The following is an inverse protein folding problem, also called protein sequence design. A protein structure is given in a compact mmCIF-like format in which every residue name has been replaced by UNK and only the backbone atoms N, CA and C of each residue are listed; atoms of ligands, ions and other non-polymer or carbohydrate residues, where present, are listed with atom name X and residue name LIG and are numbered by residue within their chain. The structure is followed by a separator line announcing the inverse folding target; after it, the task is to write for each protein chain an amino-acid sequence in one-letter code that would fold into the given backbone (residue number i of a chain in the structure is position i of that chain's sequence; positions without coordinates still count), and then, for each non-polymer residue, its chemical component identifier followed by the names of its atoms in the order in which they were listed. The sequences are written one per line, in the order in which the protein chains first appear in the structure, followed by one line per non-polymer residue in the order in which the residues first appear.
data_IF_426453310079
#
_entry.id   IF_426453310079
#
_cell.length_a   1.000
_cell.length_b   1.000
_cell.length_c   1.000
_cell.angle_alpha   90.00
_cell.angle_beta   90.00
_cell.angle_gamma   90.00
#
_symmetry.space_group_name_H-M   'P 1'
#
loop_
_entity.id
_entity.type
_entity.pdbx_description
1 polymer ?
#
# COMPACT_ATOMS: atom_id res chain seq x y z
N UNK A 1 -11.06 -0.18 0.23
CA UNK A 1 -11.63 -0.51 -0.92
C UNK A 1 -11.80 1.03 -1.85
N UNK A 2 -11.90 1.50 -2.77
CA UNK A 2 -12.03 2.86 -3.93
C UNK A 2 -12.63 2.52 -4.92
N UNK A 3 -14.16 2.40 -4.76
CA UNK A 3 -14.58 2.44 -6.08
C UNK A 3 -14.68 3.42 -7.29
N UNK A 4 -14.54 2.86 -8.51
CA UNK A 4 -14.40 4.23 -9.40
C UNK A 4 -12.88 5.04 -9.46
N UNK A 5 -11.93 4.52 -8.80
CA UNK A 5 -10.61 4.82 -8.61
C UNK A 5 -9.86 4.16 -9.99
N UNK A 6 -9.36 4.88 -10.48
CA UNK A 6 -8.10 4.28 -11.24
C UNK A 6 -6.79 4.28 -10.87
N UNK A 7 -6.34 3.23 -11.24
CA UNK A 7 -5.01 2.96 -10.74
C UNK A 7 -3.68 4.54 -10.24
N UNK A 8 -4.00 5.16 -11.09
CA UNK A 8 -3.04 6.65 -11.18
C UNK A 8 -3.90 7.19 -9.68
N UNK A 9 -5.13 7.41 -9.69
CA UNK A 9 -5.90 8.05 -8.39
C UNK A 9 -5.56 7.16 -7.39
N UNK A 10 -5.73 5.70 -7.15
CA UNK A 10 -5.58 4.67 -6.17
C UNK A 10 -3.87 4.92 -5.42
N UNK A 11 -3.13 4.85 -6.54
CA UNK A 11 -1.65 5.26 -5.97
C UNK A 11 -1.56 6.66 -5.52
N UNK A 12 -1.91 7.56 -6.03
CA UNK A 12 -1.86 9.23 -5.38
C UNK A 12 -2.45 8.85 -4.02
N UNK A 13 -3.58 8.21 -3.49
CA UNK A 13 -4.39 8.40 -2.16
C UNK A 13 -3.50 7.33 -1.66
N UNK A 14 -2.62 6.35 -2.20
CA UNK A 14 -1.82 4.97 -1.39
C UNK A 14 -0.59 6.13 -0.63
N UNK A 15 -0.02 7.15 -1.19
CA UNK A 15 1.36 7.58 -1.05
C UNK A 15 1.26 8.23 -0.39
N UNK A 16 -0.12 9.24 -0.25
CA UNK A 16 -0.54 10.29 0.17
C UNK A 16 -0.75 9.68 1.97
N UNK A 17 -1.33 9.02 1.99
CA UNK A 17 -1.30 8.11 3.24
C UNK A 17 -0.23 7.80 3.64
N UNK A 18 0.92 7.15 3.15
CA UNK A 18 1.76 7.08 3.50
C UNK A 18 3.01 8.21 4.01
N UNK A 19 2.85 9.08 3.31
CA UNK A 19 3.72 10.21 3.41
C UNK A 19 3.04 10.77 4.81
N UNK A 20 1.80 10.92 4.69
CA UNK A 20 0.89 11.36 6.29
C UNK A 20 0.96 10.61 7.30
N UNK A 21 1.34 9.58 7.69
CA UNK A 21 2.08 8.93 8.46
C UNK A 21 3.17 8.51 8.89
N UNK A 22 4.53 8.64 8.23
CA UNK A 22 5.62 9.23 8.11
C UNK A 22 5.70 10.34 8.62
N UNK A 23 4.96 11.74 8.35
CA UNK A 23 5.23 12.81 8.49
C UNK A 23 4.79 12.93 10.64
N UNK A 24 3.67 12.23 11.26
CA UNK A 24 3.16 11.93 12.30
C UNK A 24 4.43 11.87 13.14
N UNK A 25 5.72 11.28 12.85
CA UNK A 25 7.23 10.97 13.50
C UNK A 25 6.63 10.36 14.70
N UNK A 26 5.76 9.09 15.00
CA UNK A 26 5.74 8.96 15.88
C UNK A 26 6.70 7.87 16.52
N UNK A 27 7.68 7.78 17.60
CA UNK A 27 8.83 7.71 17.80
C UNK A 27 8.34 5.62 17.74
N UNK A 28 9.72 5.25 17.14
CA UNK A 28 9.60 3.66 17.00
C UNK A 28 10.99 3.68 16.83
N UNK A 29 11.71 2.13 18.33
CA UNK A 29 12.95 1.83 17.91
C UNK A 29 13.07 0.75 17.19
N UNK A 30 13.01 0.99 15.81
CA UNK A 30 12.67 -0.14 14.48
C UNK A 30 12.37 0.17 13.59
N UNK A 31 13.12 0.28 12.35
CA UNK A 31 14.39 -0.71 12.50
C UNK A 31 16.10 0.04 13.07
N UNK A 32 15.83 1.14 13.66
CA UNK A 32 17.29 1.22 14.63
C UNK A 32 16.55 2.77 15.77
N UNK A 33 17.58 2.98 16.57
CA UNK A 33 17.22 3.77 17.50
C UNK A 33 16.98 5.04 16.91
N UNK A 34 15.62 5.75 17.26
CA UNK A 34 15.54 7.14 16.83
C UNK A 34 14.54 7.04 14.97
N UNK A 35 14.05 5.64 15.05
CA UNK A 35 13.44 5.73 13.65
C UNK A 35 11.98 6.18 14.37
N UNK A 36 11.26 6.36 13.08
CA UNK A 36 9.50 6.63 13.34
C UNK A 36 8.97 5.54 12.32
N UNK A 37 7.76 5.55 13.15
CA UNK A 37 6.88 4.54 12.98
C UNK A 37 6.49 4.62 11.30
N UNK A 38 6.50 3.75 10.12
CA UNK A 38 5.61 4.10 9.15
C UNK A 38 4.74 2.96 8.47
N UNK A 39 4.51 3.04 7.29
CA UNK A 39 3.80 1.73 6.69
C UNK A 39 4.27 1.59 5.87
N UNK A 40 3.85 0.08 5.07
CA UNK A 40 3.54 -0.09 3.72
C UNK A 40 2.53 -0.51 2.78
N UNK A 41 2.45 -0.36 2.28
CA UNK A 41 1.20 -0.04 1.28
C UNK A 41 0.74 -1.48 0.48
N UNK A 42 0.45 -2.28 0.22
CA UNK A 42 -0.29 -3.40 -1.18
C UNK A 42 -1.37 -2.46 -1.50
N UNK A 43 -1.29 -2.03 -2.99
CA UNK A 43 -2.14 -1.15 -4.19
C UNK A 43 -2.37 -2.47 -5.25
N UNK A 44 -3.72 -2.70 -5.32
CA UNK A 44 -4.28 -3.10 -6.88
C UNK A 44 -5.81 -2.45 -7.20
N UNK A 45 -5.43 -2.64 -8.57
CA UNK A 45 -7.42 -2.55 -8.54
C UNK A 45 -7.75 -3.23 -9.80
N UNK A 46 -8.85 -3.20 -10.22
CA UNK A 46 -9.01 -4.09 -10.98
C UNK A 46 -10.32 -2.97 -11.75
N UNK A 47 -10.81 -4.02 -13.54
CA UNK A 47 -12.56 -3.57 -13.65
C UNK A 47 -12.59 -5.08 -13.46
N UNK A 48 -13.67 -5.37 -12.87
CA UNK A 48 -14.20 -6.69 -12.90
C UNK A 48 -14.82 -7.25 -13.97
N UNK A 49 -15.08 -8.71 -14.73
CA UNK A 49 -15.87 -8.54 -16.09
C UNK A 49 -16.46 -9.84 -15.44
N UNK A 50 -17.42 -10.54 -15.77
CA UNK A 50 -18.25 -11.72 -15.84
C UNK A 50 -17.30 -12.98 -15.63
N UNK A 51 -17.65 -13.30 -14.26
CA UNK A 51 -17.05 -14.35 -13.74
C UNK A 51 -15.98 -14.04 -13.03
N UNK A 52 -15.13 -12.72 -12.99
CA UNK A 52 -14.15 -12.50 -12.40
C UNK A 52 -14.24 -12.53 -10.40
N UNK A 53 -13.18 -13.12 -9.70
CA UNK A 53 -13.51 -13.08 -8.16
C UNK A 53 -12.93 -12.22 -7.49
N UNK A 54 -13.64 -11.54 -6.78
CA UNK A 54 -12.79 -10.41 -5.70
C UNK A 54 -11.54 -10.79 -5.02
N UNK A 55 -11.46 -12.17 -4.93
CA UNK A 55 -10.26 -13.00 -4.17
C UNK A 55 -8.60 -12.88 -4.54
N UNK A 56 -9.29 -12.45 -6.39
CA UNK A 56 -8.14 -11.95 -7.03
C UNK A 56 -7.33 -10.99 -6.86
N UNK A 57 -8.08 -10.15 -6.56
CA UNK A 57 -7.87 -8.26 -6.51
C UNK A 57 -7.39 -8.37 -5.10
N UNK A 58 -7.66 -9.12 -4.03
CA UNK A 58 -7.02 -8.65 -2.24
C UNK A 58 -5.55 -9.39 -2.68
N UNK A 59 -5.31 -10.98 -3.62
CA UNK A 59 -4.41 -11.34 -3.85
C UNK A 59 -3.30 -10.65 -4.17
N UNK A 60 -3.29 -10.18 -5.14
CA UNK A 60 -3.19 -9.01 -5.92
C UNK A 60 -2.69 -7.80 -5.09
N UNK A 61 -3.33 -7.24 -4.20
CA UNK A 61 -2.49 -6.52 -3.28
C UNK A 61 -1.89 -6.38 -2.50
N UNK A 62 -2.42 -8.24 -1.37
CA UNK A 62 -1.33 -8.60 -1.02
C UNK A 62 0.04 -9.26 -1.69
N UNK A 63 0.29 -9.48 -2.64
CA UNK A 63 1.75 -9.62 -3.63
C UNK A 63 2.34 -8.16 -3.56
N UNK A 64 1.29 -7.06 -3.55
CA UNK A 64 2.20 -5.55 -3.64
C UNK A 64 2.38 -4.88 -2.23
N UNK A 65 1.65 -5.33 -1.14
CA UNK A 65 2.11 -5.58 0.43
C UNK A 65 3.42 -6.90 0.83
N UNK A 66 3.52 -7.30 -0.07
CA UNK A 66 5.00 -8.36 0.08
C UNK A 66 5.88 -8.10 -0.41
N UNK A 67 5.78 -7.35 -1.76
CA UNK A 67 6.90 -6.80 -2.55
C UNK A 67 6.88 -5.15 -1.72
N UNK A 68 6.25 -4.77 -1.61
CA UNK A 68 6.73 -3.11 -0.32
C UNK A 68 7.53 -3.35 0.83
N UNK A 69 7.07 -4.61 1.67
CA UNK A 69 7.50 -4.66 2.39
C UNK A 69 9.54 -5.33 2.58
N UNK A 70 9.25 -6.56 1.66
CA UNK A 70 10.78 -6.86 0.88
C UNK A 70 11.76 -5.86 0.22
N UNK A 71 11.15 -4.78 -0.42
CA UNK A 71 12.03 -3.86 -0.83
C UNK A 71 12.22 -2.59 0.00
N UNK A 72 12.52 -2.75 1.26
CA UNK A 72 12.78 -1.96 2.06
C UNK A 72 11.52 -1.11 2.93
N UNK A 73 10.46 -1.52 3.13
CA UNK A 73 9.10 -0.83 3.43
C UNK A 73 9.07 0.63 3.76
N UNK A 74 8.06 1.45 3.92
CA UNK A 74 7.88 2.31 4.06
C UNK A 74 7.60 2.87 2.72
N UNK A 75 7.03 2.15 2.03
CA UNK A 75 6.45 2.25 0.24
C UNK A 75 4.94 1.67 -0.36
N UNK A 76 4.70 2.26 -1.38
CA UNK A 76 3.62 1.53 -1.85
C UNK A 76 4.06 0.94 -2.95
N UNK A 77 3.60 -0.63 -2.98
CA UNK A 77 3.93 -1.94 -3.41
C UNK A 77 2.93 -1.95 -4.61
N UNK A 78 2.77 -2.04 -5.78
CA UNK A 78 1.73 -2.49 -7.03
C UNK A 78 1.60 -3.98 -7.23
N UNK A 79 0.71 -4.69 -7.01
CA UNK A 79 0.34 -6.44 -7.56
C UNK A 79 -0.95 -6.24 -8.63
#
# INVERSE_FOLDING_TARGET
MLPNTSPGGARLVAEKLRQTVAALKIPHNSPSEGSSLTISIGLSTITPKTGSNCRDLILAADKGLYSAKNNGRNQVGIG
#
